data_IF_463371182483
#
_entry.id   IF_463371182483
#
_cell.length_a   1.000
_cell.length_b   1.000
_cell.length_c   1.000
_cell.angle_alpha   90.00
_cell.angle_beta   90.00
_cell.angle_gamma   90.00
#
_symmetry.space_group_name_H-M   'P 1'
#
loop_
_entity.id
_entity.type
_entity.pdbx_description
1 polymer ?
#
# COMPACT_ATOMS: atom_id res chain seq x y z
N UNK A 1 26.12 -14.17 3.50
CA UNK A 1 26.46 -13.82 5.08
C UNK A 1 25.45 -14.99 5.94
N UNK A 2 26.38 -15.41 7.05
CA UNK A 2 25.63 -16.65 7.82
C UNK A 2 25.13 -15.31 9.29
N UNK A 3 23.95 -15.78 9.43
CA UNK A 3 23.19 -14.82 10.95
C UNK A 3 22.95 -15.59 11.77
N UNK A 4 23.54 -15.93 12.98
CA UNK A 4 22.65 -17.37 13.72
C UNK A 4 22.80 -18.88 13.03
N UNK A 5 21.35 -19.20 12.96
CA UNK A 5 20.95 -20.51 12.38
C UNK A 5 20.55 -20.30 10.72
N UNK A 6 20.68 -18.88 9.90
CA UNK A 6 20.36 -18.65 8.80
C UNK A 6 21.57 -18.07 7.97
N UNK A 7 21.13 -18.43 6.75
CA UNK A 7 21.96 -17.10 5.80
C UNK A 7 21.80 -16.57 4.97
N UNK A 8 21.60 -15.34 4.90
CA UNK A 8 20.94 -13.99 4.22
C UNK A 8 21.90 -13.56 3.11
N UNK A 9 21.03 -14.12 1.88
CA UNK A 9 21.82 -13.85 0.87
C UNK A 9 21.32 -12.05 0.32
N UNK A 10 22.49 -11.69 -0.12
CA UNK A 10 22.16 -9.87 -0.61
C UNK A 10 22.75 -9.61 -2.08
N UNK A 11 22.64 -8.74 -3.17
CA UNK A 11 22.65 -9.07 -4.26
C UNK A 11 23.75 -7.22 -4.15
N UNK A 12 24.88 -7.12 -4.10
CA UNK A 12 25.60 -5.42 -4.50
C UNK A 12 25.24 -5.30 -5.80
N UNK A 13 25.10 -3.80 -5.83
CA UNK A 13 24.58 -2.76 -6.78
C UNK A 13 25.38 -1.71 -6.44
N UNK A 14 26.75 -1.35 -7.72
CA UNK A 14 27.82 -0.10 -7.40
C UNK A 14 26.91 0.86 -7.98
N UNK A 15 26.79 2.25 -7.32
CA UNK A 15 26.03 3.54 -8.50
C UNK A 15 26.98 4.57 -8.03
N UNK A 16 27.06 5.29 -8.76
CA UNK A 16 27.63 6.74 -8.35
C UNK A 16 27.04 7.95 -7.31
N UNK A 17 27.36 6.85 -5.99
CA UNK A 17 26.78 7.74 -4.32
C UNK A 17 27.40 7.75 -3.56
N UNK A 18 27.47 9.15 -2.40
CA UNK A 18 27.89 8.73 -1.34
C UNK A 18 27.75 8.01 -0.03
N UNK A 19 26.93 7.38 -0.17
CA UNK A 19 26.35 6.77 1.29
C UNK A 19 25.88 5.13 0.81
N UNK A 20 26.29 4.27 1.72
CA UNK A 20 25.33 2.67 1.33
C UNK A 20 24.22 2.44 1.88
N UNK A 21 23.82 1.72 0.87
CA UNK A 21 21.82 1.88 1.37
C UNK A 21 21.88 0.19 1.32
N UNK A 22 21.01 -0.34 2.60
CA UNK A 22 20.51 -1.67 2.68
C UNK A 22 19.39 -1.76 2.16
N UNK A 23 18.59 -2.25 1.43
CA UNK A 23 17.22 -2.55 1.34
C UNK A 23 16.69 -3.77 1.17
N UNK A 24 15.31 -3.90 2.02
CA UNK A 24 14.77 -6.00 1.86
C UNK A 24 13.74 -5.32 1.09
N UNK A 25 13.84 -5.92 0.08
CA UNK A 25 12.13 -6.10 -0.80
C UNK A 25 11.35 -7.08 -0.38
N UNK A 26 10.03 -7.14 -0.50
CA UNK A 26 8.90 -7.39 -0.10
C UNK A 26 9.20 -9.25 -0.86
N UNK A 27 9.96 -9.68 -1.58
CA UNK A 27 10.00 -10.53 -2.55
C UNK A 27 10.77 -11.44 -1.81
N UNK A 28 11.66 -10.72 -0.63
CA UNK A 28 13.17 -11.43 0.12
C UNK A 28 14.25 -11.10 -0.12
N UNK A 29 14.26 -10.09 -1.20
CA UNK A 29 15.45 -9.86 -1.94
C UNK A 29 16.09 -9.00 -1.15
N UNK A 30 17.82 -8.83 -0.86
CA UNK A 30 18.37 -8.21 -0.44
C UNK A 30 19.33 -7.01 -1.19
N UNK A 31 18.84 -6.39 -1.39
CA UNK A 31 19.88 -5.33 -2.41
C UNK A 31 20.64 -4.12 -1.30
N UNK A 32 22.23 -4.38 -1.43
CA UNK A 32 23.08 -2.87 -1.03
C UNK A 32 23.20 -2.55 -2.03
N UNK A 33 23.04 -1.25 -2.33
CA UNK A 33 23.51 0.12 -3.11
C UNK A 33 24.57 0.13 -2.52
N UNK A 34 26.21 0.14 -3.08
CA UNK A 34 26.86 1.11 -2.65
C UNK A 34 27.99 2.12 -3.37
N UNK A 35 29.08 3.12 -3.33
CA UNK A 35 29.45 3.49 -3.75
C UNK A 35 30.35 3.11 -4.81
N UNK A 36 30.71 3.18 -5.81
CA UNK A 36 31.44 2.64 -7.01
C UNK A 36 32.96 3.33 -5.88
N UNK A 37 33.83 1.38 -6.09
CA UNK A 37 34.75 1.30 -5.10
C UNK A 37 34.93 0.73 -3.62
N UNK A 38 33.54 0.98 -3.49
CA UNK A 38 33.87 0.23 -1.50
C UNK A 38 34.03 -1.07 -2.08
N UNK A 39 35.11 -1.44 -0.90
CA UNK A 39 35.45 -2.75 -0.64
C UNK A 39 34.58 -3.96 -0.07
N UNK A 40 34.33 -4.78 -0.66
CA UNK A 40 33.84 -6.02 -0.47
C UNK A 40 33.47 -6.12 1.28
N UNK A 41 34.74 -6.35 1.75
CA UNK A 41 35.16 -6.34 3.78
C UNK A 41 34.26 -5.13 4.00
N UNK A 42 34.33 -3.91 4.02
CA UNK A 42 33.17 -3.15 3.96
C UNK A 42 32.16 -3.42 3.98
N UNK A 43 31.49 -3.62 2.76
CA UNK A 43 29.81 -3.77 3.07
C UNK A 43 29.75 -5.14 3.48
N UNK A 44 30.21 -6.21 4.13
CA UNK A 44 29.97 -7.37 5.01
C UNK A 44 30.04 -6.84 6.26
N UNK A 45 30.74 -5.93 6.18
CA UNK A 45 31.02 -5.27 7.92
C UNK A 45 29.93 -5.02 8.21
N UNK A 46 29.34 -3.97 7.68
CA UNK A 46 27.98 -2.63 7.54
C UNK A 46 26.88 -3.89 7.14
N UNK A 47 26.96 -4.97 6.52
CA UNK A 47 25.52 -6.16 6.54
C UNK A 47 25.85 -6.67 7.62
N UNK A 48 26.57 -7.12 8.56
CA UNK A 48 26.98 -8.07 9.48
C UNK A 48 26.25 -6.80 10.54
N UNK A 49 26.58 -5.49 10.80
CA UNK A 49 25.87 -4.86 11.97
C UNK A 49 24.11 -4.43 11.92
N UNK A 50 23.78 -4.69 10.53
CA UNK A 50 22.76 -4.76 10.29
C UNK A 50 21.78 -5.92 9.89
N UNK A 51 22.29 -7.25 10.03
CA UNK A 51 22.13 -8.64 10.39
C UNK A 51 20.57 -8.66 10.81
N UNK A 52 20.34 -8.09 12.54
CA UNK A 52 18.90 -8.57 13.08
C UNK A 52 18.28 -7.68 12.60
N UNK A 53 18.40 -6.40 11.48
CA UNK A 53 17.20 -5.77 11.13
C UNK A 53 16.80 -6.04 10.23
N UNK A 54 17.74 -6.63 8.95
CA UNK A 54 17.47 -7.46 7.92
C UNK A 54 16.85 -8.67 7.99
N UNK A 55 16.80 -9.69 9.56
CA UNK A 55 16.56 -10.81 9.44
C UNK A 55 14.86 -10.02 9.76
N UNK A 56 14.67 -9.64 10.57
CA UNK A 56 13.27 -8.56 11.00
C UNK A 56 12.37 -8.35 9.78
N UNK A 57 13.56 -7.70 8.84
CA UNK A 57 12.04 -7.47 7.92
C UNK A 57 12.16 -8.44 6.61
N UNK A 58 12.95 -9.19 6.65
CA UNK A 58 12.55 -10.76 5.99
C UNK A 58 11.54 -11.47 6.57
N UNK A 59 11.59 -11.58 8.08
CA UNK A 59 10.43 -12.32 8.33
C UNK A 59 8.97 -11.88 8.41
N UNK A 60 9.07 -10.31 8.58
CA UNK A 60 8.12 -9.23 8.49
C UNK A 60 7.56 -9.70 7.08
N UNK A 61 8.48 -10.00 5.72
CA UNK A 61 7.93 -10.06 4.60
C UNK A 61 7.42 -11.62 4.28
N UNK A 62 7.86 -12.34 4.86
CA UNK A 62 7.84 -14.31 4.99
C UNK A 62 6.64 -14.06 5.40
N UNK A 63 5.35 -13.48 5.88
CA UNK A 63 3.74 -13.86 6.79
C UNK A 63 3.21 -13.52 5.32
N UNK A 64 4.07 -12.55 4.43
CA UNK A 64 3.23 -12.30 3.08
C UNK A 64 2.88 -13.44 2.29
N UNK A 65 3.00 -14.03 1.91
CA UNK A 65 3.43 -15.17 0.65
C UNK A 65 2.29 -16.36 1.20
N UNK A 66 2.13 -16.90 0.14
CA UNK A 66 2.15 -16.28 -1.37
C UNK A 66 1.48 -15.09 -1.32
N UNK A 67 2.19 -14.33 -2.56
CA UNK A 67 1.82 -12.82 -2.88
C UNK A 67 0.52 -13.25 -3.86
N UNK A 68 -0.17 -12.06 -3.99
CA UNK A 68 -1.10 -12.32 -4.96
C UNK A 68 -0.55 -11.82 -6.21
N UNK A 69 -0.52 -12.78 -7.30
CA UNK A 69 -0.64 -12.79 -8.73
C UNK A 69 -1.03 -11.72 -9.82
N UNK A 70 -0.01 -10.76 -10.84
CA UNK A 70 -0.62 -10.16 -11.50
C UNK A 70 -1.92 -10.58 -12.27
N UNK A 71 -2.53 -9.47 -12.11
CA UNK A 71 -3.97 -9.55 -12.27
C UNK A 71 -3.69 -9.82 -13.89
N UNK A 72 -4.80 -11.19 -14.47
CA UNK A 72 -5.20 -10.76 -16.27
C UNK A 72 -6.55 -10.24 -16.31
N UNK A 73 -6.99 -9.77 -15.38
CA UNK A 73 -8.65 -9.65 -16.20
C UNK A 73 -9.29 -10.42 -17.16
N UNK A 74 -9.41 -11.77 -16.66
CA UNK A 74 -9.97 -12.72 -17.28
C UNK A 74 -11.26 -13.70 -16.16
N UNK A 75 -12.48 -14.02 -16.90
CA UNK A 75 -13.80 -14.71 -16.12
C UNK A 75 -12.66 -15.59 -15.19
N UNK A 76 -14.01 -15.42 -14.18
CA UNK A 76 -13.54 -16.55 -12.85
C UNK A 76 -11.91 -15.82 -11.98
N UNK A 77 -11.91 -14.99 -12.50
CA UNK A 77 -10.26 -13.84 -11.44
C UNK A 77 -10.70 -13.09 -10.30
N UNK A 78 -10.18 -13.57 -8.82
CA UNK A 78 -11.13 -12.79 -7.94
C UNK A 78 -10.31 -11.36 -7.70
N UNK A 79 -10.98 -10.21 -7.75
CA UNK A 79 -10.59 -8.80 -7.30
C UNK A 79 -11.13 -8.94 -5.65
N UNK A 80 -10.64 -7.93 -4.99
CA UNK A 80 -11.01 -7.44 -3.92
C UNK A 80 -11.62 -6.09 -4.03
N UNK A 81 -12.87 -5.59 -3.03
CA UNK A 81 -13.27 -4.77 -2.68
C UNK A 81 -13.69 -4.07 -1.50
N UNK A 82 -13.36 -3.47 -0.60
CA UNK A 82 -13.22 -3.28 0.78
C UNK A 82 -12.94 -4.42 1.90
N UNK A 83 -12.41 -5.35 1.13
CA UNK A 83 -11.48 -5.69 1.61
C UNK A 83 -11.74 -7.47 1.53
N UNK A 84 -13.40 -7.60 0.79
CA UNK A 84 -13.83 -8.88 0.19
C UNK A 84 -13.58 -9.14 -1.10
N UNK A 85 -13.43 -10.53 -1.17
CA UNK A 85 -13.40 -11.11 -2.80
C UNK A 85 -14.26 -11.36 -3.50
N UNK A 86 -14.18 -10.83 -4.62
CA UNK A 86 -15.18 -11.09 -5.74
C UNK A 86 -14.96 -11.68 -6.86
N UNK A 87 -15.67 -12.78 -7.70
CA UNK A 87 -15.28 -13.29 -8.76
C UNK A 87 -15.47 -12.45 -10.46
N UNK A 88 -15.08 -12.51 -10.74
CA UNK A 88 -14.82 -11.55 -12.40
C UNK A 88 -16.00 -12.51 -13.08
N UNK A 89 -17.20 -12.19 -13.33
CA UNK A 89 -17.77 -12.54 -14.73
C UNK A 89 -18.01 -11.24 -15.70
N UNK A 90 -17.56 -12.05 -16.61
CA UNK A 90 -17.75 -11.13 -18.03
C UNK A 90 -18.25 -11.57 -19.14
N UNK A 91 -19.56 -11.11 -19.63
CA UNK A 91 -20.21 -11.51 -20.40
C UNK A 91 -20.50 -10.04 -21.59
N UNK A 92 -20.96 -10.76 -22.79
CA UNK A 92 -20.90 -9.95 -23.78
C UNK A 92 -22.55 -8.86 -23.80
N UNK A 93 -22.38 -7.23 -24.25
CA UNK A 93 -23.07 -6.22 -23.84
C UNK A 93 -22.90 -5.34 -24.54
N UNK A 94 -24.06 -4.44 -24.87
CA UNK A 94 -23.86 -3.45 -26.16
C UNK A 94 -22.85 -2.47 -25.85
N UNK A 95 -22.81 -1.77 -24.48
CA UNK A 95 -22.02 -1.33 -23.91
C UNK A 95 -21.37 -1.37 -22.28
N UNK A 96 -20.37 -0.98 -22.32
CA UNK A 96 -19.30 -1.36 -21.21
C UNK A 96 -19.72 -0.48 -19.67
N UNK A 97 -20.27 -1.75 -19.12
CA UNK A 97 -20.78 -1.50 -17.58
C UNK A 97 -20.26 -2.62 -16.64
N UNK A 98 -19.57 -2.02 -15.23
CA UNK A 98 -19.43 -3.02 -14.15
C UNK A 98 -20.32 -2.65 -12.93
N UNK A 99 -21.28 -3.85 -12.68
CA UNK A 99 -22.15 -3.88 -11.46
C UNK A 99 -21.17 -4.92 -10.26
N UNK A 100 -21.45 -4.65 -9.50
CA UNK A 100 -21.13 -5.69 -8.25
C UNK A 100 -22.00 -6.17 -8.20
N UNK A 101 -22.86 -7.35 -7.77
CA UNK A 101 -24.10 -8.50 -7.69
C UNK A 101 -23.49 -9.47 -7.32
N UNK A 102 -23.99 -10.20 -5.81
CA UNK A 102 -24.40 -11.45 -5.39
C UNK A 102 -22.99 -12.17 -5.86
N UNK A 103 -22.10 -11.62 -5.04
CA UNK A 103 -20.32 -11.36 -4.88
C UNK A 103 -19.79 -11.65 -6.28
N UNK A 104 -20.21 -10.78 -7.70
CA UNK A 104 -19.50 -11.23 -8.45
C UNK A 104 -19.24 -10.00 -8.76
N UNK A 105 -18.71 -8.74 -9.62
CA UNK A 105 -17.68 -8.09 -10.99
C UNK A 105 -18.29 -8.72 -11.61
N UNK A 106 -19.58 -8.12 -12.32
CA UNK A 106 -20.16 -8.64 -13.28
C UNK A 106 -19.83 -7.05 -14.40
N UNK A 107 -18.74 -7.98 -15.31
CA UNK A 107 -18.05 -6.63 -16.61
C UNK A 107 -18.91 -7.46 -17.79
N UNK A 108 -19.52 -5.50 -18.72
CA UNK A 108 -20.50 -6.35 -19.87
C UNK A 108 -19.46 -5.81 -20.98
N UNK A 109 -18.87 -6.63 -21.74
CA UNK A 109 -17.63 -5.76 -23.04
C UNK A 109 -18.52 -6.27 -24.40
N UNK A 110 -17.99 -4.97 -25.20
CA UNK A 110 -19.01 -5.40 -26.82
C UNK A 110 -18.14 -7.35 -27.07
N UNK A 111 -16.87 -7.43 -26.71
CA UNK A 111 -16.13 -8.36 -27.47
C UNK A 111 -15.31 -9.41 -26.00
N UNK A 112 -15.39 -10.31 -25.60
CA UNK A 112 -15.17 -11.15 -24.56
C UNK A 112 -13.20 -11.03 -24.16
N UNK A 113 -12.38 -11.22 -25.68
CA UNK A 113 -11.21 -11.61 -25.29
C UNK A 113 -10.48 -10.46 -25.23
N UNK A 114 -11.41 -9.18 -24.89
CA UNK A 114 -10.36 -7.89 -24.43
C UNK A 114 -10.04 -7.45 -22.79
N UNK A 115 -9.06 -8.10 -22.04
CA UNK A 115 -8.72 -8.15 -21.08
C UNK A 115 -8.44 -6.44 -20.83
N UNK A 116 -7.93 -5.91 -21.67
CA UNK A 116 -7.55 -4.45 -21.47
C UNK A 116 -8.78 -3.61 -21.58
N UNK A 117 -10.11 -3.96 -22.13
CA UNK A 117 -11.30 -3.23 -22.23
C UNK A 117 -11.33 -3.63 -20.48
N UNK A 118 -11.70 -4.51 -19.88
CA UNK A 118 -11.92 -5.52 -19.17
C UNK A 118 -11.44 -4.72 -17.60
N UNK A 119 -10.36 -4.64 -17.91
CA UNK A 119 -9.35 -3.40 -16.65
C UNK A 119 -9.95 -2.10 -16.50
N UNK A 120 -9.96 -1.99 -17.92
CA UNK A 120 -10.45 -0.15 -17.72
C UNK A 120 -11.11 0.49 -17.45
N UNK A 121 -12.43 -0.72 -17.70
CA UNK A 121 -13.50 -0.67 -16.73
C UNK A 121 -13.62 -0.84 -15.27
N UNK A 122 -13.56 -1.52 -15.01
CA UNK A 122 -12.98 -1.77 -13.47
C UNK A 122 -12.25 -0.85 -12.92
N UNK A 123 -10.86 -0.31 -13.27
CA UNK A 123 -10.51 0.82 -13.20
C UNK A 123 -10.77 2.07 -12.53
N UNK A 124 -12.08 2.05 -13.50
CA UNK A 124 -12.65 3.47 -13.97
C UNK A 124 -13.71 2.86 -12.61
N UNK A 125 -14.71 1.83 -12.54
CA UNK A 125 -15.39 1.58 -11.44
C UNK A 125 -14.80 1.84 -9.76
N UNK A 126 -13.72 1.31 -9.96
CA UNK A 126 -12.79 1.63 -8.36
C UNK A 126 -12.34 2.85 -8.10
N UNK A 127 -12.37 3.94 -9.09
CA UNK A 127 -12.23 5.23 -8.91
C UNK A 127 -13.42 6.00 -8.35
N UNK A 128 -14.30 5.81 -9.72
CA UNK A 128 -15.37 6.18 -8.35
C UNK A 128 -15.93 5.76 -7.38
N UNK A 129 -15.70 4.34 -7.41
CA UNK A 129 -16.20 3.80 -5.77
C UNK A 129 -15.55 4.94 -4.18
N UNK A 130 -13.71 4.45 -4.95
CA UNK A 130 -12.79 4.99 -4.49
C UNK A 130 -13.23 6.79 -3.74
N UNK A 131 -13.76 7.52 -4.95
CA UNK A 131 -14.18 9.11 -4.38
C UNK A 131 -15.35 8.59 -3.88
N UNK A 132 -16.44 8.17 -3.60
CA UNK A 132 -17.46 8.11 -2.82
C UNK A 132 -16.66 7.39 -1.11
N UNK A 133 -16.42 6.38 -1.19
CA UNK A 133 -15.90 5.92 0.26
C UNK A 133 -14.93 6.66 0.85
N UNK A 134 -13.61 7.30 -0.02
CA UNK A 134 -12.99 7.77 0.84
C UNK A 134 -13.66 8.93 1.72
N UNK A 135 -14.41 10.00 0.49
CA UNK A 135 -15.18 11.07 1.13
C UNK A 135 -15.74 10.85 2.93
N UNK A 136 -16.33 9.19 2.27
CA UNK A 136 -17.13 8.97 3.42
C UNK A 136 -16.49 8.51 4.80
N UNK A 137 -15.23 8.25 4.20
CA UNK A 137 -14.27 7.94 5.51
C UNK A 137 -13.34 9.03 6.13
N UNK A 138 -12.89 10.04 5.33
CA UNK A 138 -12.77 11.33 5.51
C UNK A 138 -13.35 11.69 6.39
N UNK A 139 -14.70 11.86 6.67
CA UNK A 139 -16.15 12.75 7.22
C UNK A 139 -15.88 11.57 8.36
N UNK A 140 -15.52 10.63 8.75
CA UNK A 140 -15.97 10.00 10.08
C UNK A 140 -14.52 10.49 10.67
N UNK A 141 -13.18 9.83 9.86
CA UNK A 141 -12.03 10.48 10.87
C UNK A 141 -11.95 11.92 11.18
N UNK A 142 -12.31 12.99 10.33
CA UNK A 142 -11.77 14.17 10.60
C UNK A 142 -12.24 14.93 12.27
N UNK A 143 -13.58 14.67 12.40
CA UNK A 143 -13.78 14.80 13.88
C UNK A 143 -12.35 15.03 14.96
N UNK A 144 -12.13 14.23 14.95
CA UNK A 144 -10.67 13.97 15.97
C UNK A 144 -10.27 15.09 15.91
N UNK A 145 -9.85 15.54 14.05
CA UNK A 145 -8.60 16.45 13.84
C UNK A 145 -9.27 17.45 14.14
N UNK A 146 -10.75 17.93 13.97
CA UNK A 146 -11.11 19.51 14.24
C UNK A 146 -11.36 20.27 15.23
N UNK A 147 -11.30 19.50 16.62
CA UNK A 147 -10.70 20.11 18.01
C UNK A 147 -9.35 20.16 18.15
N UNK A 148 -8.71 19.82 16.89
CA UNK A 148 -7.27 20.86 17.21
C UNK A 148 -6.53 22.16 16.67
N UNK A 149 -7.87 22.65 16.35
CA UNK A 149 -8.35 23.98 15.37
C UNK A 149 -7.33 23.87 13.96
N UNK A 150 -7.06 22.80 13.79
CA UNK A 150 -6.14 22.34 11.90
C UNK A 150 -6.86 22.49 11.23
N UNK A 151 -6.33 23.34 9.66
CA UNK A 151 -6.80 23.66 8.79
C UNK A 151 -7.48 22.30 8.13
N UNK A 152 -8.52 21.81 7.63
CA UNK A 152 -9.09 21.11 7.04
C UNK A 152 -8.25 20.74 6.01
N UNK A 153 -7.80 19.91 5.52
CA UNK A 153 -7.34 19.03 4.19
C UNK A 153 -8.25 19.18 2.83
N UNK A 154 -7.77 18.95 2.01
CA UNK A 154 -8.65 18.94 0.12
C UNK A 154 -8.23 17.47 0.52
N UNK A 155 -9.32 16.86 0.30
CA UNK A 155 -9.25 15.41 -0.56
C UNK A 155 -9.19 15.42 -2.27
N UNK A 156 -7.52 14.78 -2.40
CA UNK A 156 -7.78 14.10 -3.87
C UNK A 156 -7.49 12.77 -3.85
N UNK A 157 -7.76 12.37 -4.85
CA UNK A 157 -7.69 10.51 -5.00
C UNK A 157 -7.20 10.48 -6.53
N UNK A 158 -6.16 9.78 -6.34
CA UNK A 158 -5.62 9.61 -7.58
C UNK A 158 -4.57 8.17 -7.27
N UNK A 159 -4.10 7.23 -8.96
CA UNK A 159 -3.49 6.22 -8.51
C UNK A 159 -1.93 6.67 -8.15
N UNK A 160 -1.44 5.67 -7.18
CA UNK A 160 -0.21 5.80 -7.05
C UNK A 160 1.06 4.90 -6.74
N UNK A 161 1.98 4.72 -7.16
CA UNK A 161 2.81 3.46 -7.03
C UNK A 161 3.68 3.29 -5.90
N UNK A 162 3.71 3.71 -5.01
CA UNK A 162 4.59 3.82 -4.13
C UNK A 162 3.84 4.11 -2.61
N UNK A 163 2.97 4.22 -2.57
CA UNK A 163 2.17 4.87 -1.19
C UNK A 163 0.18 5.14 -1.12
N UNK A 164 -0.34 4.67 0.19
CA UNK A 164 -1.38 4.31 0.15
C UNK A 164 -2.13 5.71 0.33
N UNK A 165 -1.16 6.87 1.20
CA UNK A 165 -1.35 8.37 1.29
C UNK A 165 -0.40 9.40 1.21
N UNK A 166 -0.79 10.42 1.36
CA UNK A 166 0.11 11.93 1.33
C UNK A 166 -0.63 12.91 1.42
N UNK A 167 0.27 13.32 2.90
CA UNK A 167 -0.54 15.14 3.17
C UNK A 167 0.92 16.07 2.55
N UNK A 168 0.13 17.07 1.56
CA UNK A 168 1.45 17.87 1.30
C UNK A 168 1.09 18.72 2.31
N UNK A 169 2.38 20.06 2.38
CA UNK A 169 2.06 21.15 3.04
C UNK A 169 1.50 21.98 2.92
N UNK A 170 0.53 22.07 1.66
CA UNK A 170 -0.31 22.85 1.21
C UNK A 170 -1.78 22.30 1.37
N UNK A 171 -1.65 21.48 2.33
CA UNK A 171 -2.90 20.78 2.94
C UNK A 171 -4.03 20.03 1.94
N UNK A 172 -3.30 19.25 1.42
CA UNK A 172 -3.85 18.50 0.20
C UNK A 172 -3.25 17.00 0.51
N UNK A 173 -4.36 15.94 1.29
CA UNK A 173 -4.60 15.05 1.32
C UNK A 173 -5.07 14.24 0.30
N UNK A 174 -3.88 13.03 -0.60
CA UNK A 174 -4.25 12.38 -1.73
C UNK A 174 -4.22 11.13 -1.04
N UNK A 175 -5.20 10.35 -1.48
CA UNK A 175 -5.41 8.95 -1.22
C UNK A 175 -5.54 8.46 -2.22
N UNK A 176 -4.67 6.75 -2.63
CA UNK A 176 -4.69 6.22 -3.69
C UNK A 176 -5.62 5.38 -4.15
N UNK A 177 -6.13 5.28 -5.23
CA UNK A 177 -7.32 4.70 -5.44
C UNK A 177 -7.55 2.87 -5.59
N UNK A 178 -6.30 2.70 -5.34
CA UNK A 178 -6.00 1.08 -5.35
C UNK A 178 -6.19 0.49 -3.78
N UNK A 179 -6.27 2.13 -2.69
CA UNK A 179 -6.91 1.32 -1.30
C UNK A 179 -8.41 0.99 -1.12
N UNK A 180 -8.78 1.37 -2.27
CA UNK A 180 -10.28 0.38 -2.39
C UNK A 180 -10.32 -0.37 -2.09
N UNK A 181 -9.29 -1.42 -2.19
CA UNK A 181 -9.43 -2.81 -2.14
C UNK A 181 -9.36 -3.64 -0.92
N UNK A 182 -8.94 -2.70 0.31
CA UNK A 182 -8.13 -2.70 1.28
C UNK A 182 -9.76 -2.94 2.18
N UNK A 183 -10.16 -3.84 3.53
CA UNK A 183 -11.14 -3.39 4.55
C UNK A 183 -11.43 -1.91 4.46
N UNK A 184 -12.48 -1.33 5.51
CA UNK A 184 -12.38 0.05 5.34
C UNK A 184 -11.87 0.56 6.26
N UNK A 185 -11.53 -0.07 7.93
CA UNK A 185 -11.03 -0.02 8.83
C UNK A 185 -9.36 0.42 8.53
N UNK A 186 -8.60 -0.73 7.48
CA UNK A 186 -7.74 0.19 6.99
C UNK A 186 -7.63 1.64 6.26
N UNK A 187 -8.99 1.88 5.39
CA UNK A 187 -8.88 2.81 5.07
C UNK A 187 -8.41 3.94 5.95
N UNK A 188 -9.44 4.19 7.14
CA UNK A 188 -9.76 4.81 7.84
C UNK A 188 -8.44 5.23 8.66
N UNK A 189 -7.84 3.93 8.56
CA UNK A 189 -6.22 3.96 9.35
C UNK A 189 -5.32 5.51 8.40
N UNK A 190 -5.30 4.54 6.62
CA UNK A 190 -4.47 5.67 5.99
C UNK A 190 -5.11 7.08 6.00
N UNK A 191 -6.46 7.49 6.42
CA UNK A 191 -6.74 8.81 6.55
C UNK A 191 -6.27 9.47 7.80
N UNK A 192 -6.36 8.31 8.79
CA UNK A 192 -5.99 9.37 10.19
C UNK A 192 -4.55 9.69 10.11
N UNK A 193 -3.57 8.29 9.70
CA UNK A 193 -1.76 8.41 9.35
C UNK A 193 -1.47 10.21 9.34
N UNK A 194 -2.28 9.92 7.72
CA UNK A 194 -2.09 11.30 6.62
C UNK A 194 -2.39 12.52 7.17
N UNK A 195 -3.72 12.56 8.39
CA UNK A 195 -4.34 13.44 9.31
C UNK A 195 -3.41 14.43 10.57
N UNK A 196 -2.20 13.05 10.62
CA UNK A 196 -1.94 13.31 12.10
C UNK A 196 -0.31 14.41 11.23
N UNK A 197 -0.22 14.17 10.50
CA UNK A 197 0.30 14.96 9.66
C UNK A 197 0.48 16.57 9.83
N UNK A 198 -0.85 16.90 9.59
CA UNK A 198 -0.95 18.47 10.28
C UNK A 198 -0.24 18.70 11.53
N UNK A 199 -0.23 17.65 12.35
CA UNK A 199 0.32 18.41 13.36
C UNK A 199 1.90 17.80 14.10
N UNK A 200 2.24 16.95 13.24
CA UNK A 200 3.68 16.17 13.27
C UNK A 200 4.06 15.59 11.72
N UNK A 201 5.15 16.41 11.17
CA UNK A 201 5.82 16.37 10.23
C UNK A 201 6.26 14.97 10.23
N UNK A 202 6.91 14.21 11.19
CA UNK A 202 8.03 13.32 10.86
C UNK A 202 7.26 12.12 11.98
N UNK A 203 7.48 11.15 11.92
CA UNK A 203 7.09 9.69 12.44
C UNK A 203 7.74 9.39 13.90
N UNK A 204 8.05 10.55 14.93
CA UNK A 204 8.75 10.62 16.13
C UNK A 204 7.87 9.93 17.07
N UNK A 205 8.13 10.00 18.33
CA UNK A 205 6.85 10.10 19.52
C UNK A 205 6.36 10.27 19.89
N UNK A 206 6.12 12.00 19.06
CA UNK A 206 5.01 12.78 19.09
C UNK A 206 3.87 12.18 18.31
N UNK A 207 4.22 11.60 17.05
CA UNK A 207 3.25 11.67 15.55
C UNK A 207 2.61 9.85 16.36
N UNK A 208 3.38 9.06 17.04
CA UNK A 208 2.66 7.76 17.08
C UNK A 208 1.90 7.78 18.51
N UNK A 209 2.13 8.57 19.40
CA UNK A 209 1.53 9.40 20.59
C UNK A 209 -0.09 10.13 20.55
N UNK A 210 0.09 10.71 19.11
CA UNK A 210 -1.14 10.98 18.57
C UNK A 210 -2.03 10.32 18.10
N UNK A 211 -1.06 9.39 17.12
CA UNK A 211 -1.91 8.74 16.25
C UNK A 211 -2.50 7.28 17.30
N UNK A 212 -2.12 7.00 18.03
CA UNK A 212 -2.54 6.27 19.51
C UNK A 212 -3.82 6.57 19.97
N UNK A 213 -3.75 7.93 20.17
CA UNK A 213 -4.60 8.83 20.89
C UNK A 213 -6.03 8.57 20.26
N UNK A 214 -6.00 9.01 18.90
CA UNK A 214 -6.71 9.34 17.68
C UNK A 214 -7.28 7.91 17.52
N UNK A 215 -6.72 6.90 17.71
CA UNK A 215 -7.01 5.19 16.70
C UNK A 215 -5.86 4.52 17.95
N UNK A 216 -6.50 4.19 18.43
CA UNK A 216 -5.42 2.93 19.68
C UNK A 216 -5.40 1.59 18.85
N UNK A 217 -6.13 1.32 17.86
CA UNK A 217 -6.32 0.26 17.09
C UNK A 217 -5.42 0.53 15.60
N UNK A 218 -4.13 1.28 15.96
CA UNK A 218 -3.83 1.71 14.28
C UNK A 218 -3.13 0.55 13.84
N UNK A 219 -1.93 -0.24 14.91
CA UNK A 219 -1.34 -1.21 14.67
C UNK A 219 -1.88 -2.14 13.67
N UNK A 220 -3.15 -2.74 14.53
CA UNK A 220 -3.73 -4.04 13.93
C UNK A 220 -4.06 -3.51 12.54
N UNK A 221 -4.54 -2.22 12.35
CA UNK A 221 -5.52 -1.96 11.32
C UNK A 221 -4.11 -1.56 9.95
N UNK A 222 -3.10 -1.42 10.91
CA UNK A 222 -1.79 -1.34 9.58
C UNK A 222 -1.37 -2.56 9.33
N UNK A 223 -1.43 -4.00 9.97
CA UNK A 223 -0.82 -4.81 10.08
C UNK A 223 -1.89 -5.80 8.76
N UNK A 224 -3.51 -5.55 9.15
CA UNK A 224 -4.43 -5.66 8.16
C UNK A 224 -4.35 -5.26 6.84
N UNK A 225 -3.85 -3.87 6.66
CA UNK A 225 -3.55 -3.11 5.34
C UNK A 225 -2.92 -3.82 4.80
N UNK A 226 -1.63 -4.21 5.14
CA UNK A 226 -0.40 -4.98 4.62
C UNK A 226 -0.63 -5.79 4.49
N UNK A 227 -1.60 -7.27 5.70
CA UNK A 227 -2.04 -8.16 4.40
C UNK A 227 -3.07 -8.23 3.49
N UNK A 228 -3.85 -7.34 3.22
CA UNK A 228 -4.71 -7.34 2.38
C UNK A 228 -3.85 -6.81 0.80
N UNK A 229 -3.25 -6.44 0.68
CA UNK A 229 -3.08 -5.69 -0.14
C UNK A 229 -1.37 -5.77 -1.16
N UNK A 230 -0.80 -7.11 -0.43
CA UNK A 230 0.66 -7.61 -0.65
C UNK A 230 0.74 -8.52 -1.72
#
# INVERSE_FOLDING_TARGET
MTYGSETIYYQVLYAPRKTMQIAVHPDGTVVIKAPVGTKSEEIETRVHKRAGWIKKHLDYFRQFHPRTPVRRYVGGETHLYLGRQYRLKISIGERGEVKLIRGYFQVKVKETNSSDKVKRLLEAWYAEKATKRFKESFERCWPAFEKLALPRPRLKIRRMKTRWGSLSTRGTLTLNTDLIRAPRECIDYVITHELCHLQCPDHGPRFYCLLEKVMPDWEKRKHNLELALV
#
